data_IF_646230543845
#
_entry.id   IF_646230543845
#
_cell.length_a   1.000
_cell.length_b   1.000
_cell.length_c   1.000
_cell.angle_alpha   90.00
_cell.angle_beta   90.00
_cell.angle_gamma   90.00
#
_symmetry.space_group_name_H-M   'P 1'
#
loop_
_entity.id
_entity.type
_entity.pdbx_description
1 polymer ?
#
# COMPACT_ATOMS: atom_id res chain seq x y z
N UNK A 1 27.13 -33.93 -12.20
CA UNK A 1 25.85 -33.21 -11.12
C UNK A 1 26.16 -31.75 -10.02
N UNK A 2 25.04 -30.41 -10.74
CA UNK A 2 25.34 -29.34 -10.15
C UNK A 2 25.04 -29.68 -8.55
N UNK A 3 25.98 -28.62 -7.87
CA UNK A 3 25.70 -29.30 -6.65
C UNK A 3 24.71 -27.53 -6.27
N UNK A 4 23.89 -27.74 -5.72
CA UNK A 4 23.36 -26.45 -5.19
C UNK A 4 24.12 -26.34 -4.05
N UNK A 5 24.80 -25.14 -3.53
CA UNK A 5 25.48 -24.80 -1.96
C UNK A 5 24.09 -24.10 -1.57
N UNK A 6 23.86 -24.63 0.46
CA UNK A 6 22.85 -24.19 0.50
C UNK A 6 23.68 -23.50 1.74
N UNK A 7 22.79 -21.72 1.68
CA UNK A 7 23.12 -20.63 3.07
C UNK A 7 22.39 -21.24 3.86
N UNK A 8 23.26 -21.26 5.35
CA UNK A 8 22.80 -21.01 6.51
C UNK A 8 22.69 -19.88 7.07
N UNK A 9 21.55 -19.07 7.48
CA UNK A 9 21.61 -18.40 8.08
C UNK A 9 21.46 -17.91 9.66
N UNK A 10 22.36 -17.50 9.90
CA UNK A 10 23.25 -17.04 11.46
C UNK A 10 22.17 -16.05 11.74
N UNK A 11 21.70 -14.91 11.14
CA UNK A 11 21.61 -13.66 11.81
C UNK A 11 21.20 -13.10 10.02
N UNK A 12 20.24 -12.21 10.35
CA UNK A 12 19.12 -11.11 9.36
C UNK A 12 18.80 -10.23 10.34
N UNK A 13 18.79 -8.64 8.82
CA UNK A 13 18.89 -7.70 9.27
C UNK A 13 17.81 -6.94 8.57
N UNK A 14 16.97 -6.41 8.78
CA UNK A 14 16.02 -5.63 8.11
C UNK A 14 16.22 -4.00 8.06
N UNK A 15 16.33 -3.44 6.72
CA UNK A 15 16.64 -2.08 6.96
C UNK A 15 15.20 -1.26 5.95
N UNK A 16 14.70 -0.10 6.80
CA UNK A 16 13.30 0.14 6.74
C UNK A 16 13.66 0.98 5.93
N UNK A 17 12.49 1.95 4.96
CA UNK A 17 13.16 2.89 4.52
C UNK A 17 13.35 4.67 5.04
N UNK A 18 13.26 4.68 6.43
CA UNK A 18 13.45 5.34 7.52
C UNK A 18 15.15 5.27 7.84
N UNK A 19 16.09 4.52 7.43
CA UNK A 19 17.33 3.98 7.70
C UNK A 19 17.38 2.98 9.11
N UNK A 20 16.01 2.64 9.72
CA UNK A 20 16.35 1.96 11.07
C UNK A 20 16.33 0.52 10.60
N UNK A 21 16.95 -0.03 11.53
CA UNK A 21 17.66 -1.33 11.41
C UNK A 21 17.44 -2.41 12.98
N UNK A 22 16.49 -3.60 11.85
CA UNK A 22 15.51 -4.27 12.55
C UNK A 22 15.91 -5.53 12.46
N UNK A 23 16.58 -6.65 13.76
CA UNK A 23 17.02 -7.68 13.96
C UNK A 23 15.89 -8.77 13.00
N UNK A 24 16.07 -9.51 12.67
CA UNK A 24 14.88 -10.53 12.54
C UNK A 24 15.38 -11.93 12.98
N UNK A 25 14.66 -12.25 13.94
CA UNK A 25 15.26 -13.82 14.43
C UNK A 25 14.79 -14.82 12.96
N UNK A 26 15.88 -15.17 13.10
CA UNK A 26 15.92 -16.29 12.06
C UNK A 26 15.53 -17.47 12.36
N UNK A 27 14.86 -18.33 13.48
CA UNK A 27 13.89 -18.72 13.80
C UNK A 27 12.47 -18.80 12.97
N UNK A 28 11.88 -17.62 12.57
CA UNK A 28 10.69 -17.29 11.74
C UNK A 28 10.56 -17.26 10.68
N UNK A 29 11.64 -17.31 9.91
CA UNK A 29 11.35 -17.81 8.68
C UNK A 29 11.01 -19.46 8.32
N UNK A 30 11.29 -20.10 9.27
CA UNK A 30 10.66 -21.53 9.18
C UNK A 30 9.31 -21.19 9.72
N UNK A 31 9.06 -20.70 9.75
CA UNK A 31 7.07 -21.03 10.85
C UNK A 31 6.39 -19.77 9.94
N UNK A 32 7.09 -18.76 9.13
CA UNK A 32 6.09 -17.71 8.57
C UNK A 32 5.82 -18.11 7.78
N UNK A 33 4.85 -17.63 7.02
CA UNK A 33 4.63 -17.81 5.60
C UNK A 33 4.34 -16.57 5.00
N UNK A 34 4.52 -16.51 3.72
CA UNK A 34 4.84 -15.16 2.75
C UNK A 34 3.10 -14.74 2.61
N UNK A 35 3.30 -13.23 2.59
CA UNK A 35 2.00 -12.85 1.87
C UNK A 35 1.32 -14.08 0.94
N UNK A 36 -0.37 -14.01 0.93
CA UNK A 36 -1.40 -14.87 0.36
C UNK A 36 -0.92 -13.66 -1.50
N UNK A 37 -0.89 -12.64 -1.27
CA UNK A 37 -0.85 -11.60 -2.44
C UNK A 37 0.48 -11.38 -2.97
N UNK A 38 1.62 -11.61 -2.54
CA UNK A 38 3.10 -11.37 -2.81
C UNK A 38 3.08 -12.12 -4.38
N UNK A 39 2.48 -13.43 -4.77
CA UNK A 39 3.29 -13.20 -6.21
C UNK A 39 2.41 -12.69 -7.00
N UNK A 40 1.41 -11.54 -6.99
CA UNK A 40 0.30 -11.09 -7.40
C UNK A 40 0.71 -9.36 -7.51
N UNK A 41 1.62 -8.77 -5.95
CA UNK A 41 1.86 -7.59 -5.60
C UNK A 41 2.56 -6.86 -6.88
N UNK A 42 3.71 -6.66 -7.27
CA UNK A 42 4.51 -6.29 -8.37
C UNK A 42 3.26 -6.28 -9.57
N UNK A 43 2.28 -7.01 -9.78
CA UNK A 43 1.41 -6.61 -10.89
C UNK A 43 0.02 -5.92 -10.80
N UNK A 44 -0.30 -5.74 -9.45
CA UNK A 44 -1.19 -5.30 -8.89
C UNK A 44 -0.72 -3.74 -9.05
N UNK A 45 0.44 -4.14 -8.29
CA UNK A 45 0.69 -2.59 -8.32
C UNK A 45 0.63 -1.82 -9.52
N UNK A 46 1.96 -2.40 -10.17
CA UNK A 46 1.86 -1.64 -11.67
C UNK A 46 0.38 -1.40 -12.39
N UNK A 47 -0.74 -2.40 -12.65
CA UNK A 47 -1.89 -2.08 -12.82
C UNK A 47 -3.01 -1.02 -12.38
N UNK A 48 -2.77 -0.67 -11.15
CA UNK A 48 -3.02 0.37 -10.51
C UNK A 48 -2.29 1.72 -10.44
N UNK A 49 -0.72 2.10 -10.58
CA UNK A 49 -0.30 3.30 -10.87
C UNK A 49 0.02 3.70 -12.26
N UNK A 50 -0.16 2.88 -13.38
CA UNK A 50 -0.24 2.96 -14.70
C UNK A 50 -1.45 3.41 -15.30
N UNK A 51 -3.08 3.07 -14.15
CA UNK A 51 -4.14 3.50 -14.68
C UNK A 51 -4.35 5.00 -13.81
N UNK A 52 -4.43 5.90 -14.87
CA UNK A 52 -4.73 7.62 -14.57
C UNK A 52 -6.03 7.97 -13.40
N UNK A 53 -6.67 7.03 -13.98
CA UNK A 53 -7.96 7.19 -13.48
C UNK A 53 -7.99 6.54 -11.44
N UNK A 54 -6.88 5.30 -11.29
CA UNK A 54 -7.09 4.82 -10.50
C UNK A 54 -6.09 6.02 -9.34
N UNK A 55 -5.16 6.08 -10.11
CA UNK A 55 -3.85 7.72 -9.04
C UNK A 55 -4.85 8.63 -8.99
N UNK A 56 -5.98 8.67 -9.53
CA UNK A 56 -6.71 9.95 -9.09
C UNK A 56 -7.83 9.44 -8.08
N UNK A 57 -8.14 8.36 -8.09
CA UNK A 57 -9.07 7.49 -7.04
C UNK A 57 -8.11 7.50 -5.98
N UNK A 58 -6.70 7.07 -5.58
CA UNK A 58 -6.24 7.12 -4.68
C UNK A 58 -6.17 8.53 -4.09
N UNK A 59 -6.06 9.97 -4.74
CA UNK A 59 -5.50 10.97 -4.40
C UNK A 59 -7.36 11.49 -3.64
N UNK A 60 -8.00 10.96 -4.17
CA UNK A 60 -9.26 10.96 -3.88
C UNK A 60 -9.54 10.33 -2.14
N UNK A 61 -9.32 8.97 -2.09
CA UNK A 61 -9.11 8.43 -1.00
C UNK A 61 -8.14 9.36 -0.61
N UNK A 62 -7.09 9.87 0.01
CA UNK A 62 -5.80 10.39 1.14
C UNK A 62 -6.98 11.40 1.43
N UNK A 63 -7.98 12.51 0.52
CA UNK A 63 -8.51 13.79 1.20
C UNK A 63 -9.45 12.92 1.92
N UNK A 64 -10.29 11.63 2.04
CA UNK A 64 -11.66 11.49 2.39
C UNK A 64 -11.14 10.46 3.71
N UNK A 65 -10.03 9.97 3.84
CA UNK A 65 -9.66 9.01 4.71
C UNK A 65 -8.85 9.73 5.89
N UNK A 66 -7.64 10.66 5.45
CA UNK A 66 -6.50 10.99 5.95
C UNK A 66 -7.12 13.04 5.62
N UNK A 67 -7.86 13.08 5.31
CA UNK A 67 -8.17 14.43 5.31
C UNK A 67 -6.90 15.22 4.88
N UNK A 68 -5.90 14.89 3.90
CA UNK A 68 -4.75 15.57 3.22
C UNK A 68 -5.23 15.78 2.04
N UNK A 69 -4.76 16.72 1.93
CA UNK A 69 -4.54 17.64 0.41
C UNK A 69 -3.74 17.04 -0.33
N UNK A 70 -3.91 15.82 -1.59
CA UNK A 70 -2.79 15.26 -1.90
C UNK A 70 -3.18 16.10 -3.43
N UNK A 71 -1.57 16.14 -4.66
CA UNK A 71 -2.04 16.64 -5.46
C UNK A 71 -1.32 15.09 -6.51
N UNK A 72 -1.28 14.33 -6.01
CA UNK A 72 -0.77 13.23 -6.90
C UNK A 72 -0.29 11.81 -5.62
N UNK A 73 -0.40 10.58 -6.65
CA UNK A 73 -0.47 9.69 -5.70
C UNK A 73 -0.19 7.77 -6.36
N UNK A 74 0.53 7.26 -5.54
CA UNK A 74 1.15 5.72 -5.62
C UNK A 74 0.65 4.75 -5.08
N UNK A 75 0.50 3.58 -5.42
CA UNK A 75 0.62 1.99 -4.41
C UNK A 75 2.02 2.02 -4.57
N UNK A 76 2.48 1.27 -3.08
CA UNK A 76 3.96 1.21 -2.93
C UNK A 76 3.71 -0.42 -2.42
N UNK A 77 3.29 -0.64 -2.14
CA UNK A 77 2.91 -2.18 -1.44
C UNK A 77 1.68 -2.25 -1.71
N UNK A 78 1.38 -3.83 -1.16
CA UNK A 78 0.05 -4.71 -0.92
C UNK A 78 0.86 -5.62 0.10
N UNK A 79 -0.70 -6.10 0.59
CA UNK A 79 -0.55 -6.89 1.52
C UNK A 79 -2.24 -7.75 1.97
N UNK A 80 -2.31 -8.79 2.43
CA UNK A 80 -3.83 -9.24 2.52
C UNK A 80 -4.49 -8.22 3.94
N UNK A 81 -3.51 -7.15 4.20
CA UNK A 81 -4.67 -6.01 5.28
C UNK A 81 -5.03 -4.72 4.50
N UNK A 82 -3.91 -4.75 3.37
CA UNK A 82 -4.17 -3.46 2.87
C UNK A 82 -3.02 -3.53 1.82
N UNK A 83 -3.06 -1.53 2.10
CA UNK A 83 -1.83 -0.99 1.31
C UNK A 83 -1.19 0.10 1.63
N UNK A 84 0.37 0.33 1.06
CA UNK A 84 1.43 1.53 1.45
C UNK A 84 0.82 2.16 0.26
N UNK A 85 0.70 3.79 0.31
CA UNK A 85 0.46 4.81 -0.56
C UNK A 85 1.49 5.97 -0.61
N UNK A 86 2.30 6.42 -1.26
CA UNK A 86 2.97 7.76 -1.48
C UNK A 86 2.26 8.65 -1.89
N UNK A 87 1.88 9.60 -1.31
CA UNK A 87 1.26 10.75 -1.28
C UNK A 87 1.35 12.29 -1.59
N UNK A 88 1.49 12.75 -2.68
CA UNK A 88 2.09 14.25 -2.74
C UNK A 88 1.26 15.49 -1.83
N UNK A 89 1.49 15.48 -0.86
CA UNK A 89 0.48 16.25 0.40
C UNK A 89 1.43 17.65 0.51
N UNK A 90 0.60 18.88 0.35
CA UNK A 90 0.56 20.15 0.78
C UNK A 90 0.88 20.18 2.15
N UNK A 91 2.31 20.65 1.97
CA UNK A 91 2.57 20.81 3.83
C UNK A 91 3.12 22.14 4.22
N UNK A 92 2.65 22.45 5.08
CA UNK A 92 3.68 24.53 5.34
C UNK A 92 2.64 25.17 4.96
N UNK A 93 1.81 25.09 3.97
CA UNK A 93 0.61 26.34 3.39
C UNK A 93 1.18 26.57 1.75
N UNK A 94 2.93 26.25 1.31
CA UNK A 94 2.98 26.21 0.05
C UNK A 94 3.74 25.12 -0.47
N UNK A 95 4.28 23.91 0.11
CA UNK A 95 5.46 23.11 -0.42
C UNK A 95 4.62 21.75 -0.57
N UNK A 96 4.96 20.84 -1.78
CA UNK A 96 3.86 19.55 -1.89
C UNK A 96 5.51 18.80 -1.67
N UNK A 97 4.84 17.94 -0.51
CA UNK A 97 5.82 16.85 0.22
C UNK A 97 5.51 15.88 0.29
N UNK A 98 6.47 14.60 -0.35
CA UNK A 98 6.10 12.78 -0.45
C UNK A 98 5.69 12.26 1.20
N UNK A 99 4.36 12.14 1.30
CA UNK A 99 4.53 11.34 2.39
C UNK A 99 3.50 9.64 2.58
N UNK A 100 4.03 8.87 2.96
CA UNK A 100 3.44 7.34 2.61
C UNK A 100 2.82 7.39 3.87
N UNK A 101 1.50 6.20 3.51
CA UNK A 101 0.44 6.26 4.09
C UNK A 101 0.10 4.67 4.08
N UNK A 102 -0.21 3.91 5.17
CA UNK A 102 -0.57 2.94 5.29
C UNK A 102 -1.94 3.13 5.45
N UNK A 103 -2.65 2.31 4.72
CA UNK A 103 -4.37 2.09 4.65
C UNK A 103 -4.73 0.86 5.26
N UNK A 104 -5.56 0.48 5.87
CA UNK A 104 -6.00 -1.03 6.31
C UNK A 104 -7.19 -1.05 5.92
N UNK A 105 -7.36 -2.50 5.25
CA UNK A 105 -9.07 -3.02 5.58
C UNK A 105 -9.73 -3.18 6.51
N UNK A 106 -11.47 -3.35 6.97
CA UNK A 106 -11.80 -3.95 7.87
C UNK A 106 -11.50 -5.14 8.06
N UNK A 107 -11.64 -5.85 7.15
CA UNK A 107 -11.56 -7.65 7.29
C UNK A 107 -10.49 -7.39 5.80
N UNK A 108 -9.30 -8.90 6.68
CA UNK A 108 -8.20 -9.32 5.49
C UNK A 108 -9.00 -9.72 4.07
N UNK A 109 -7.99 -9.36 2.97
CA UNK A 109 -8.00 -9.29 1.54
C UNK A 109 -7.37 -10.96 1.70
N UNK A 110 -8.48 -12.14 1.25
CA UNK A 110 -7.90 -13.80 1.46
C UNK A 110 -6.74 -13.90 -0.22
N UNK A 111 -7.80 -12.87 -1.37
CA UNK A 111 -6.65 -12.96 -2.40
C UNK A 111 -7.06 -11.94 -3.16
N UNK A 112 -6.51 -12.27 -4.96
CA UNK A 112 -6.41 -10.54 -5.43
C UNK A 112 -7.85 -10.01 -5.82
N UNK A 113 -8.53 -10.84 -5.97
CA UNK A 113 -10.28 -10.24 -6.31
C UNK A 113 -10.47 -9.44 -5.01
N UNK A 114 -10.91 -10.01 -4.11
CA UNK A 114 -11.09 -9.64 -2.89
C UNK A 114 -10.54 -8.04 -2.72
N UNK A 115 -9.05 -8.74 -3.02
CA UNK A 115 -8.44 -7.25 -2.70
C UNK A 115 -8.92 -6.31 -3.47
N UNK A 116 -9.22 -6.31 -5.07
CA UNK A 116 -9.62 -5.27 -5.88
C UNK A 116 -10.98 -4.71 -5.49
N UNK A 117 -12.00 -5.87 -5.01
CA UNK A 117 -13.51 -5.22 -4.33
C UNK A 117 -13.05 -4.72 -3.60
N UNK A 118 -12.39 -4.55 -2.46
CA UNK A 118 -12.25 -3.76 -1.42
C UNK A 118 -12.13 -2.36 -1.84
N UNK A 119 -10.88 -2.31 -2.54
CA UNK A 119 -10.48 -1.31 -3.01
C UNK A 119 -11.09 -0.58 -4.13
N UNK A 120 -12.07 -0.70 -4.36
CA UNK A 120 -13.13 -0.18 -5.25
C UNK A 120 -14.21 0.04 -4.23
N UNK A 121 -14.31 -0.50 -3.44
CA UNK A 121 -15.33 -0.02 -2.48
C UNK A 121 -15.04 0.70 -1.55
N UNK A 122 -13.81 1.03 -1.27
CA UNK A 122 -12.86 2.39 -0.93
C UNK A 122 -13.27 3.42 -1.63
N UNK A 123 -12.71 3.21 -2.86
CA UNK A 123 -12.92 4.05 -3.95
C UNK A 123 -14.22 5.17 -4.02
N UNK A 124 -15.13 4.09 -3.84
CA UNK A 124 -16.39 4.62 -4.10
C UNK A 124 -17.11 5.19 -3.29
N UNK A 125 -16.78 4.66 -1.52
CA UNK A 125 -17.21 5.15 -0.50
C UNK A 125 -16.38 6.72 -0.18
N UNK A 126 -15.13 7.13 -0.71
CA UNK A 126 -15.06 7.82 -0.93
C UNK A 126 -15.18 9.10 -1.92
N UNK A 127 -15.75 8.62 -2.70
CA UNK A 127 -15.97 9.41 -3.62
C UNK A 127 -17.59 10.08 -3.52
N UNK A 128 -18.28 9.73 -2.57
CA UNK A 128 -19.65 9.44 -2.00
C UNK A 128 -19.44 10.98 -0.99
N UNK A 129 -18.52 10.45 0.11
CA UNK A 129 -18.12 11.57 0.97
C UNK A 129 -17.61 12.98 0.10
N UNK A 130 -16.74 13.09 -0.92
CA UNK A 130 -16.28 14.25 -1.49
C UNK A 130 -17.86 15.04 -2.09
N UNK A 131 -19.07 14.04 -2.52
CA UNK A 131 -20.06 14.65 -2.92
C UNK A 131 -20.67 15.03 -2.07
N UNK A 132 -20.93 14.55 -0.59
CA UNK A 132 -21.47 15.19 0.52
C UNK A 132 -20.98 16.74 0.79
N UNK A 133 -19.93 16.73 0.85
CA UNK A 133 -18.72 17.81 1.21
C UNK A 133 -19.35 18.78 0.18
N UNK A 134 -18.83 18.63 -1.05
CA UNK A 134 -19.40 19.79 -2.25
C UNK A 134 -20.88 20.11 -2.39
N UNK A 135 -21.94 19.32 -1.92
CA UNK A 135 -23.13 19.95 -2.29
C UNK A 135 -23.87 19.67 -3.36
N UNK A 136 -23.10 18.77 -4.45
CA UNK A 136 -23.30 18.17 -5.92
C UNK A 136 -24.02 17.05 -5.64
N UNK A 137 -24.57 17.11 -4.95
CA UNK A 137 -26.32 16.08 -5.12
C UNK A 137 -27.16 16.10 -5.73
#
# INVERSE_FOLDING_TARGET
SIIFPVLFFSSCTFIDGNNGSHEVNPDEFGTTKPDRLSPFAAKLIDGINQSEIRRRALVVLCFALLNENAKDAYMLSVDHKGFDMLAKVLSGGAEYQWKEFRITFEEEAEDVELFCTKLVQMEEAALDKVKSCSGLG
#
